data_IF_774311145133
#
_entry.id   IF_774311145133
#
_cell.length_a   1.000
_cell.length_b   1.000
_cell.length_c   1.000
_cell.angle_alpha   90.00
_cell.angle_beta   90.00
_cell.angle_gamma   90.00
#
_symmetry.space_group_name_H-M   'P 1'
#
loop_
_entity.id
_entity.type
_entity.pdbx_description
1 polymer ?
#
# COMPACT_ATOMS: atom_id res chain seq x y z
N UNK A 1 10.23 -18.84 -9.82
CA UNK A 1 10.25 -17.04 -9.92
C UNK A 1 8.63 -16.99 -11.00
N UNK A 2 7.87 -16.45 -10.14
CA UNK A 2 6.30 -15.93 -10.31
C UNK A 2 6.66 -14.97 -11.92
N UNK A 3 6.25 -15.16 -12.86
CA UNK A 3 6.24 -14.59 -14.15
C UNK A 3 4.77 -14.12 -14.47
N UNK A 4 4.37 -12.91 -15.06
CA UNK A 4 3.15 -11.83 -15.30
C UNK A 4 2.33 -12.99 -15.50
N UNK A 5 2.25 -13.77 -16.77
CA UNK A 5 1.48 -14.50 -17.21
C UNK A 5 0.87 -16.02 -16.12
N UNK A 6 1.23 -15.97 -14.51
CA UNK A 6 0.85 -17.05 -13.83
C UNK A 6 0.31 -16.30 -13.10
N UNK A 7 -0.50 -14.71 -12.57
CA UNK A 7 -1.23 -14.00 -12.10
C UNK A 7 -2.68 -14.40 -12.82
N UNK A 8 -3.48 -14.64 -11.86
CA UNK A 8 -4.91 -14.64 -12.02
C UNK A 8 -5.99 -13.33 -12.44
N UNK A 9 -6.63 -13.20 -13.39
CA UNK A 9 -7.61 -12.31 -14.17
C UNK A 9 -8.51 -11.80 -13.03
N UNK A 10 -8.67 -12.58 -11.96
CA UNK A 10 -9.68 -12.25 -11.14
C UNK A 10 -9.30 -12.67 -9.88
N UNK A 11 -9.41 -11.70 -8.85
CA UNK A 11 -8.60 -11.64 -7.23
C UNK A 11 -10.11 -11.25 -6.50
N UNK A 12 -9.61 -11.44 -5.23
CA UNK A 12 -10.52 -10.75 -3.89
C UNK A 12 -9.95 -9.43 -3.63
N UNK A 13 -10.72 -8.31 -3.80
CA UNK A 13 -10.35 -6.83 -3.46
C UNK A 13 -10.43 -6.57 -2.21
N UNK A 14 -9.75 -6.13 -1.40
CA UNK A 14 -10.07 -5.44 0.33
C UNK A 14 -10.00 -3.82 0.05
N UNK A 15 -11.30 -3.42 -0.09
CA UNK A 15 -11.15 -1.63 -0.23
C UNK A 15 -11.35 -1.82 1.27
N UNK A 16 -9.53 -0.81 1.64
CA UNK A 16 -9.22 -0.14 3.01
C UNK A 16 -8.65 1.42 2.73
N UNK A 17 -9.88 2.22 3.29
CA UNK A 17 -8.89 4.03 2.96
C UNK A 17 -8.07 4.54 3.53
N UNK A 18 -6.92 4.74 3.43
CA UNK A 18 -5.34 5.27 3.67
C UNK A 18 -4.84 3.92 4.04
N UNK A 19 -4.99 2.66 4.01
CA UNK A 19 -3.70 1.31 4.01
C UNK A 19 -3.19 1.70 2.45
N UNK A 20 -1.78 1.54 2.37
CA UNK A 20 -1.28 1.68 1.30
C UNK A 20 -0.46 -0.14 1.44
N UNK A 21 -0.24 -1.07 0.32
CA UNK A 21 0.70 -1.99 -0.08
C UNK A 21 1.35 -1.57 -1.35
N UNK A 22 2.54 -1.46 -1.03
CA UNK A 22 3.73 -1.63 -2.30
C UNK A 22 4.26 -3.13 -2.52
N UNK A 23 4.58 -3.09 -3.80
CA UNK A 23 5.64 -4.25 -4.37
C UNK A 23 6.29 -4.28 -3.33
N UNK A 24 7.00 -5.60 -3.09
CA UNK A 24 7.94 -5.81 -1.92
C UNK A 24 7.78 -5.59 -0.76
N UNK A 25 6.95 -4.94 -0.65
CA UNK A 25 6.91 -4.46 0.90
C UNK A 25 5.75 -5.48 1.99
N UNK A 26 5.58 -5.31 3.10
CA UNK A 26 4.54 -6.02 4.26
C UNK A 26 3.57 -5.19 4.76
N UNK A 27 2.29 -5.81 4.47
CA UNK A 27 1.59 -4.95 5.15
C UNK A 27 0.67 -6.20 6.27
N UNK A 28 0.66 -5.53 7.24
CA UNK A 28 0.10 -6.66 8.67
C UNK A 28 -1.31 -5.89 8.54
N UNK A 29 -2.63 -6.87 8.46
CA UNK A 29 -3.95 -7.14 8.53
C UNK A 29 -5.02 -7.51 9.82
N UNK A 30 -5.69 -6.94 10.25
CA UNK A 30 -6.68 -7.32 11.67
C UNK A 30 -8.05 -7.99 11.14
N UNK A 31 -8.35 -8.89 10.19
CA UNK A 31 -9.82 -9.27 9.82
C UNK A 31 -10.33 -9.89 10.64
N UNK A 32 -11.75 -9.24 11.03
CA UNK A 32 -12.91 -9.50 12.15
C UNK A 32 -13.94 -9.61 11.54
N UNK A 33 -14.41 -9.19 10.37
CA UNK A 33 -15.81 -8.93 9.80
C UNK A 33 -15.79 -10.02 9.15
N UNK A 34 -17.01 -10.59 9.12
CA UNK A 34 -17.05 -11.91 8.50
C UNK A 34 -16.91 -11.86 6.81
N UNK A 35 -17.20 -10.78 6.02
CA UNK A 35 -17.06 -10.94 4.62
C UNK A 35 -15.34 -11.31 4.51
N UNK A 36 -14.38 -10.48 5.29
CA UNK A 36 -13.42 -10.79 5.03
C UNK A 36 -12.59 -12.04 5.70
N UNK A 37 -12.84 -12.67 6.33
CA UNK A 37 -12.53 -13.87 6.90
C UNK A 37 -13.04 -14.92 5.95
N UNK A 38 -14.28 -14.89 5.29
CA UNK A 38 -14.42 -15.65 4.19
C UNK A 38 -13.51 -15.36 3.24
N UNK A 39 -13.73 -14.21 2.80
CA UNK A 39 -12.35 -13.58 1.71
C UNK A 39 -10.79 -13.88 1.62
N UNK A 40 -10.60 -14.09 3.08
CA UNK A 40 -9.09 -15.02 3.70
C UNK A 40 -9.25 -16.56 3.06
N UNK A 41 -10.49 -17.14 3.29
CA UNK A 41 -10.24 -18.44 3.53
C UNK A 41 -10.24 -18.76 1.84
N UNK A 42 -10.87 -18.39 0.96
CA UNK A 42 -11.32 -18.60 -0.39
C UNK A 42 -9.54 -18.27 -0.87
N UNK A 43 -9.12 -17.39 -0.58
CA UNK A 43 -7.66 -16.72 -1.08
C UNK A 43 -6.68 -17.76 -0.82
N UNK A 44 -7.06 -18.67 0.31
CA UNK A 44 -6.12 -19.12 1.01
C UNK A 44 -6.51 -20.85 0.00
N UNK A 45 -7.57 -21.09 -0.30
CA UNK A 45 -7.86 -22.61 -1.59
C UNK A 45 -7.43 -21.67 -2.33
N UNK A 46 -6.43 -21.26 -3.49
CA UNK A 46 -6.11 -20.50 -4.59
C UNK A 46 -4.61 -21.25 -4.22
N UNK A 47 -4.18 -21.31 -5.69
CA UNK A 47 -2.43 -21.20 -5.04
C UNK A 47 -1.41 -19.90 -5.25
N UNK A 48 -2.21 -18.96 -5.18
CA UNK A 48 -1.55 -17.78 -5.78
C UNK A 48 -1.64 -17.05 -4.10
N UNK A 49 -2.58 -16.99 -3.48
CA UNK A 49 -3.00 -17.07 -2.00
C UNK A 49 -3.28 -15.36 -2.18
N UNK A 50 -3.67 -14.82 -3.19
CA UNK A 50 -3.39 -13.06 -3.54
C UNK A 50 -4.88 -12.57 -2.68
N UNK A 51 -4.00 -11.14 -2.31
CA UNK A 51 -5.72 -10.41 -1.90
C UNK A 51 -4.90 -8.83 -2.83
N UNK A 52 -6.15 -8.63 -3.33
CA UNK A 52 -5.89 -7.15 -3.81
C UNK A 52 -6.53 -5.63 -3.04
N UNK A 53 -5.04 -5.24 -2.66
CA UNK A 53 -5.32 -4.26 -1.47
C UNK A 53 -5.91 -2.96 -2.54
N UNK A 54 -6.97 -2.30 -2.07
CA UNK A 54 -7.03 -1.11 -3.23
C UNK A 54 -7.95 -0.03 -1.96
N UNK A 55 -7.30 1.65 -2.96
CA UNK A 55 -8.62 2.48 -1.90
C UNK A 55 -9.71 2.52 -2.67
N UNK A 56 -10.88 2.89 -1.33
CA UNK A 56 -11.93 3.38 -1.94
C UNK A 56 -12.26 4.56 -3.04
N UNK A 57 -12.53 5.02 -4.14
CA UNK A 57 -12.70 6.04 -5.08
C UNK A 57 -13.64 6.87 -4.06
N UNK A 58 -13.56 7.94 -3.51
CA UNK A 58 -14.56 9.08 -2.94
C UNK A 58 -15.58 9.69 -4.30
N UNK A 59 -14.72 10.08 -5.14
CA UNK A 59 -15.28 10.56 -6.66
C UNK A 59 -16.11 9.42 -7.38
N UNK A 60 -16.53 8.42 -6.79
CA UNK A 60 -17.48 7.58 -7.62
C UNK A 60 -18.88 8.28 -7.25
N UNK A 61 -19.83 7.63 -8.59
CA UNK A 61 -21.13 8.50 -8.36
C UNK A 61 -21.54 7.84 -6.85
N UNK A 62 -22.51 8.43 -6.84
CA UNK A 62 -23.54 8.55 -5.43
C UNK A 62 -24.40 7.19 -5.77
N UNK A 63 -24.04 5.89 -5.06
CA UNK A 63 -24.45 4.84 -5.41
C UNK A 63 -23.64 3.74 -5.85
N UNK A 64 -22.43 4.41 -6.57
CA UNK A 64 -21.52 3.17 -6.26
C UNK A 64 -20.13 3.57 -5.86
N UNK A 65 -19.80 2.29 -5.15
CA UNK A 65 -18.63 2.33 -4.04
C UNK A 65 -17.49 2.12 -4.69
N UNK A 66 -17.08 3.42 -5.91
CA UNK A 66 -15.92 2.82 -6.27
C UNK A 66 -14.82 2.17 -5.87
N UNK A 67 -13.55 1.65 -6.79
CA UNK A 67 -12.68 1.58 -6.57
C UNK A 67 -11.17 2.52 -7.49
N UNK A 68 -10.69 2.63 -6.53
CA UNK A 68 -9.24 3.66 -7.52
C UNK A 68 -8.80 2.16 -8.50
N UNK A 69 -8.65 2.89 -9.10
CA UNK A 69 -7.99 2.26 -10.70
C UNK A 69 -6.86 1.45 -10.25
N UNK A 70 -6.06 2.10 -9.87
CA UNK A 70 -4.86 1.23 -9.28
C UNK A 70 -4.70 0.55 -8.07
N UNK A 71 -4.52 -0.73 -7.80
CA UNK A 71 -4.55 -1.43 -6.23
C UNK A 71 -2.98 -2.47 -6.81
N UNK A 72 -2.55 -2.69 -5.46
CA UNK A 72 -1.61 -3.31 -5.27
C UNK A 72 -1.88 -4.93 -4.81
N UNK A 73 -1.34 -6.33 -5.77
CA UNK A 73 -2.21 -7.29 -4.85
C UNK A 73 -0.66 -7.52 -3.87
N UNK A 74 -1.04 -8.21 -2.80
CA UNK A 74 -0.48 -8.63 -1.48
C UNK A 74 -1.04 -10.30 -1.67
N UNK A 75 0.31 -11.24 -1.43
CA UNK A 75 0.22 -12.82 -1.39
C UNK A 75 0.23 -12.51 0.54
N UNK A 76 -0.70 -13.65 1.02
CA UNK A 76 -0.86 -14.04 2.50
C UNK A 76 0.34 -14.85 2.71
N UNK A 77 1.26 -14.31 3.41
CA UNK A 77 2.78 -15.05 3.82
C UNK A 77 2.50 -15.34 5.11
N UNK A 78 1.66 -14.64 6.21
CA UNK A 78 1.46 -15.29 7.52
C UNK A 78 0.05 -15.09 8.03
N UNK A 79 -0.37 -15.79 8.81
CA UNK A 79 -1.85 -15.77 9.04
C UNK A 79 -2.20 -16.67 10.50
N UNK A 80 -2.58 -15.82 11.46
CA UNK A 80 -2.60 -16.57 12.78
C UNK A 80 -4.13 -16.12 13.57
N UNK A 81 -4.95 -17.51 13.88
CA UNK A 81 -6.01 -16.95 14.25
C UNK A 81 -6.06 -16.59 15.94
N UNK A 82 -6.72 -15.84 16.89
CA UNK A 82 -6.84 -14.83 17.83
C UNK A 82 -7.78 -15.56 18.33
N UNK A 83 -8.09 -15.93 19.89
CA UNK A 83 -9.22 -16.12 20.47
C UNK A 83 -10.42 -16.10 20.70
N UNK A 84 -10.39 -15.03 20.05
CA UNK A 84 -12.02 -14.42 19.32
C UNK A 84 -12.38 -14.56 18.02
N UNK A 85 -11.84 -15.53 17.91
CA UNK A 85 -12.13 -15.91 15.93
C UNK A 85 -11.76 -15.10 15.40
N UNK A 86 -10.64 -13.99 15.49
CA UNK A 86 -10.24 -12.90 14.19
C UNK A 86 -8.64 -13.35 13.77
N UNK A 87 -8.46 -12.73 12.86
CA UNK A 87 -7.57 -13.49 11.68
C UNK A 87 -6.37 -12.30 12.26
N UNK A 88 -5.14 -12.08 12.59
CA UNK A 88 -3.91 -11.45 12.02
C UNK A 88 -3.08 -12.29 11.21
N UNK A 89 -2.87 -11.23 9.64
CA UNK A 89 -2.54 -11.47 8.75
C UNK A 89 -1.51 -10.78 7.88
N UNK A 90 -0.44 -11.38 7.17
CA UNK A 90 0.34 -10.82 6.88
C UNK A 90 0.41 -10.44 5.03
N UNK A 91 0.45 -9.62 3.96
CA UNK A 91 0.18 -9.82 3.10
C UNK A 91 1.84 -9.09 2.84
N UNK A 92 2.52 -10.00 1.75
CA UNK A 92 3.52 -9.21 1.15
C UNK A 92 3.43 -8.89 -0.44
N UNK A 93 3.80 -7.71 -0.53
CA UNK A 93 3.53 -7.15 -1.62
C UNK A 93 3.75 -7.75 -3.19
N UNK A 94 3.37 -8.33 -3.98
CA UNK A 94 3.70 -9.25 -5.59
C UNK A 94 3.62 -8.27 -6.64
N UNK A 95 2.67 -7.35 -7.16
CA UNK A 95 2.59 -6.24 -8.24
C UNK A 95 1.42 -5.51 -8.25
N UNK A 96 1.89 -4.10 -8.22
CA UNK A 96 0.36 -3.09 -9.00
C UNK A 96 -0.63 -3.92 -10.02
N UNK A 97 -1.69 -3.59 -9.77
CA UNK A 97 -2.93 -4.04 -10.84
C UNK A 97 -3.90 -3.05 -11.00
N UNK A 98 -4.58 -3.14 -12.18
CA UNK A 98 -5.27 -2.20 -12.73
C UNK A 98 -6.61 -3.03 -12.18
N UNK A 99 -7.65 -2.35 -11.80
CA UNK A 99 -8.73 -2.82 -11.97
C UNK A 99 -9.36 -2.46 -13.15
N UNK A 100 -10.27 -3.69 -13.97
CA UNK A 100 -10.80 -3.49 -15.13
C UNK A 100 -12.34 -2.97 -14.78
N UNK A 101 -12.91 -4.15 -14.41
CA UNK A 101 -14.09 -4.37 -13.71
C UNK A 101 -14.23 -4.79 -12.22
N UNK A 102 -15.65 -4.87 -11.64
CA UNK A 102 -15.85 -5.50 -10.35
C UNK A 102 -16.79 -6.81 -10.82
N UNK A 103 -16.41 -7.80 -9.95
CA UNK A 103 -17.47 -9.07 -10.64
C UNK A 103 -18.25 -9.46 -9.68
N UNK A 104 -19.85 -9.36 -10.12
CA UNK A 104 -21.11 -9.47 -9.35
C UNK A 104 -20.68 -11.26 -9.11
N UNK A 105 -21.37 -11.44 -8.01
CA UNK A 105 -21.42 -12.90 -7.24
C UNK A 105 -22.28 -12.60 -6.23
N UNK A 106 -22.18 -14.25 -5.65
CA UNK A 106 -22.63 -14.11 -4.50
C UNK A 106 -21.66 -14.30 -3.50
N UNK A 107 -20.14 -13.62 -3.38
CA UNK A 107 -19.02 -13.92 -2.68
C UNK A 107 -19.70 -12.60 -1.57
N UNK A 108 -19.34 -12.77 -0.08
CA UNK A 108 -19.79 -11.71 0.91
C UNK A 108 -18.66 -10.67 0.54
N UNK A 109 -17.60 -10.74 -0.16
CA UNK A 109 -16.52 -9.74 -0.16
C UNK A 109 -16.53 -9.53 -1.72
N UNK A 110 -15.67 -8.41 -2.24
CA UNK A 110 -15.85 -7.79 -3.56
C UNK A 110 -14.68 -8.38 -3.87
N UNK A 111 -14.63 -8.56 -5.71
CA UNK A 111 -13.96 -9.22 -6.60
C UNK A 111 -13.52 -8.61 -7.79
N UNK A 112 -12.77 -8.10 -8.47
CA UNK A 112 -12.26 -7.00 -9.51
C UNK A 112 -11.58 -8.52 -11.07
N UNK A 113 -11.97 -7.72 -11.86
CA UNK A 113 -10.73 -8.16 -13.18
C UNK A 113 -10.22 -7.28 -13.09
N UNK A 114 -8.91 -8.02 -13.07
CA UNK A 114 -7.69 -7.21 -13.08
C UNK A 114 -6.76 -7.36 -14.27
N UNK A 115 -6.21 -5.83 -14.89
CA UNK A 115 -4.73 -6.40 -15.53
C UNK A 115 -4.07 -5.95 -14.73
N UNK A 116 -2.29 -6.41 -15.35
CA UNK A 116 -0.94 -6.62 -14.95
C UNK A 116 -0.37 -5.84 -15.71
N UNK A 117 -1.07 -5.42 -16.86
CA UNK A 117 -0.12 -5.04 -17.85
C UNK A 117 0.71 -3.15 -17.27
N UNK A 118 1.76 -3.06 -17.31
CA UNK A 118 2.45 -1.85 -16.97
C UNK A 118 3.07 -1.84 -15.92
N UNK A 119 3.09 -2.81 -15.35
CA UNK A 119 3.84 -3.34 -13.73
C UNK A 119 4.64 -4.66 -13.66
N UNK A 120 5.03 -4.60 -14.81
CA UNK A 120 5.92 -6.01 -14.86
C UNK A 120 7.13 -5.65 -14.23
N UNK A 121 7.93 -4.37 -14.00
CA UNK A 121 8.74 -4.09 -12.78
C UNK A 121 8.76 -4.29 -11.52
N UNK A 122 7.38 -4.48 -10.95
CA UNK A 122 6.68 -4.80 -9.26
C UNK A 122 7.28 -6.56 -9.67
N UNK A 123 7.36 -7.14 -10.33
CA UNK A 123 7.89 -8.66 -10.16
C UNK A 123 9.36 -8.44 -10.48
N UNK A 124 10.44 -7.88 -10.59
CA UNK A 124 11.64 -7.93 -10.71
C UNK A 124 12.23 -7.84 -8.82
N UNK A 125 13.45 -8.14 -8.51
CA UNK A 125 13.46 -8.21 -7.55
C UNK A 125 14.18 -6.80 -6.37
N UNK A 126 14.08 -5.77 -6.72
CA UNK A 126 14.00 -4.48 -6.73
C UNK A 126 13.84 -3.80 -7.58
N UNK A 127 13.87 -2.28 -6.79
CA UNK A 127 13.43 -1.10 -7.85
C UNK A 127 14.82 0.34 -7.25
N UNK A 128 15.55 0.63 -7.96
CA UNK A 128 16.86 1.58 -7.75
C UNK A 128 16.04 2.87 -7.52
N UNK A 129 16.80 4.11 -7.06
CA UNK A 129 17.00 5.68 -7.23
C UNK A 129 18.37 5.91 -7.30
N UNK A 130 18.64 6.31 -8.67
CA UNK A 130 19.97 6.47 -8.47
C UNK A 130 20.32 7.53 -8.31
N UNK A 131 18.84 8.58 -8.41
CA UNK A 131 19.36 10.13 -7.67
C UNK A 131 18.98 10.04 -6.44
N UNK A 132 18.88 9.12 -5.39
CA UNK A 132 18.64 9.58 -3.84
C UNK A 132 19.90 9.74 -3.11
N UNK A 133 19.62 11.27 -2.68
CA UNK A 133 20.64 11.29 -1.42
C UNK A 133 20.17 11.57 -0.03
N UNK A 134 20.28 10.18 0.37
CA UNK A 134 19.91 9.51 1.36
C UNK A 134 20.51 10.49 2.28
N UNK A 135 21.14 11.00 2.44
CA UNK A 135 21.59 12.48 3.78
C UNK A 135 20.66 13.53 3.98
N UNK A 136 20.54 13.94 2.61
CA UNK A 136 19.46 14.79 2.46
C UNK A 136 17.84 14.30 3.14
N UNK A 137 17.20 12.98 2.57
CA UNK A 137 16.73 12.72 2.98
C UNK A 137 16.71 12.74 4.59
N UNK A 138 17.27 11.70 4.97
CA UNK A 138 17.78 11.76 6.58
C UNK A 138 17.42 13.35 7.46
N UNK A 139 17.73 13.95 6.67
CA UNK A 139 17.58 15.27 7.24
C UNK A 139 16.83 15.96 7.52
N UNK A 140 15.82 16.16 5.97
CA UNK A 140 14.24 16.50 5.71
C UNK A 140 13.38 15.33 6.91
N UNK A 141 13.76 14.14 7.01
CA UNK A 141 12.84 13.07 7.69
C UNK A 141 12.98 13.85 9.16
N UNK A 142 14.06 13.90 9.75
CA UNK A 142 14.41 14.11 10.97
C UNK A 142 13.41 15.35 11.77
N UNK A 143 13.48 16.64 10.70
CA UNK A 143 13.04 17.77 11.38
C UNK A 143 11.28 17.31 11.00
N UNK A 144 11.00 16.98 10.20
CA UNK A 144 9.18 15.77 10.12
C UNK A 144 9.02 15.17 11.54
N UNK A 145 10.35 14.39 11.77
CA UNK A 145 9.71 13.62 13.00
C UNK A 145 9.63 14.52 14.45
N UNK A 146 10.52 15.44 14.55
CA UNK A 146 10.40 16.41 15.16
C UNK A 146 9.04 17.46 15.40
N UNK A 147 8.82 18.21 14.38
CA UNK A 147 7.80 18.94 14.23
C UNK A 147 6.48 17.85 14.67
N UNK A 148 6.40 16.70 14.64
CA UNK A 148 5.22 15.78 14.43
C UNK A 148 5.40 15.14 15.76
N UNK A 149 6.28 15.29 16.92
CA UNK A 149 6.38 14.47 18.18
C UNK A 149 6.39 13.01 18.01
N UNK A 150 6.84 12.67 16.49
CA UNK A 150 6.77 11.31 16.48
C UNK A 150 8.04 10.47 16.99
N UNK A 151 7.79 9.44 17.65
CA UNK A 151 9.50 8.64 18.00
C UNK A 151 9.31 7.48 16.96
N UNK A 152 10.80 7.21 17.05
CA UNK A 152 11.38 6.51 16.03
C UNK A 152 12.71 5.73 16.35
N UNK A 153 13.42 4.46 15.92
CA UNK A 153 14.25 4.04 15.78
C UNK A 153 15.24 4.34 14.54
N UNK A 154 15.63 5.49 15.15
CA UNK A 154 16.81 6.08 13.81
C UNK A 154 17.98 5.14 13.56
N UNK A 155 17.98 3.91 14.22
CA UNK A 155 19.50 3.33 13.88
C UNK A 155 18.75 2.35 12.66
N UNK A 156 17.79 1.69 12.78
CA UNK A 156 16.82 0.74 12.01
C UNK A 156 16.33 1.30 10.70
N UNK A 157 15.97 3.05 10.63
CA UNK A 157 16.17 3.74 9.38
C UNK A 157 17.28 3.93 8.79
N UNK A 158 18.11 4.24 9.34
CA UNK A 158 19.78 4.43 8.57
C UNK A 158 20.42 2.90 7.84
N UNK A 159 20.34 2.07 8.66
CA UNK A 159 20.72 0.75 7.95
C UNK A 159 19.76 0.16 7.51
N UNK A 160 18.26 0.64 6.87
CA UNK A 160 17.43 0.08 5.83
C UNK A 160 18.26 0.01 4.07
N UNK A 161 17.63 -0.68 3.56
CA UNK A 161 17.88 -0.48 1.80
C UNK A 161 16.87 0.78 1.63
N UNK A 162 17.58 1.38 0.43
CA UNK A 162 17.16 2.43 0.08
C UNK A 162 15.27 2.45 -0.24
N UNK A 163 15.30 1.25 -0.91
CA UNK A 163 13.82 1.19 -1.46
C UNK A 163 13.05 0.60 0.29
N UNK A 164 13.48 -0.29 0.87
CA UNK A 164 12.64 -0.41 1.89
C UNK A 164 12.04 0.96 2.69
N UNK A 165 13.35 1.78 2.84
CA UNK A 165 13.05 3.08 3.13
C UNK A 165 11.72 3.85 3.10
N UNK A 166 12.34 4.08 1.57
CA UNK A 166 10.99 4.69 1.08
C UNK A 166 9.69 4.12 0.68
N UNK A 167 9.74 3.10 0.62
CA UNK A 167 8.29 2.32 0.72
C UNK A 167 7.85 2.30 1.82
N UNK A 168 8.50 1.73 3.36
CA UNK A 168 8.36 2.21 4.65
C UNK A 168 7.55 3.14 5.28
N UNK A 169 8.19 4.21 4.40
CA UNK A 169 7.68 5.30 5.07
C UNK A 169 6.33 5.83 4.10
N UNK A 170 6.07 5.52 2.96
CA UNK A 170 5.02 5.92 2.51
C UNK A 170 4.11 5.15 2.66
N UNK A 171 4.30 4.13 3.46
CA UNK A 171 3.01 3.18 4.03
C UNK A 171 2.97 3.82 5.65
N UNK A 172 3.54 3.83 6.27
CA UNK A 172 3.73 4.46 7.64
C UNK A 172 3.39 5.61 8.25
N UNK A 173 3.65 6.42 7.20
CA UNK A 173 3.41 7.97 7.31
C UNK A 173 2.19 8.31 7.44
N UNK A 174 1.58 9.05 8.16
CA UNK A 174 -0.21 9.24 8.43
C UNK A 174 -0.55 10.16 7.00
N UNK A 175 -0.64 9.55 5.91
CA UNK A 175 -1.24 10.63 4.35
C UNK A 175 -2.36 10.04 4.46
N UNK A 176 -3.00 11.86 3.85
CA UNK A 176 -4.11 10.72 3.46
C UNK A 176 -4.85 10.66 2.27
N UNK A 177 -5.52 9.41 2.19
CA UNK A 177 -5.91 8.31 1.07
C UNK A 177 -5.24 8.93 -0.17
N UNK A 178 -5.36 10.01 -0.79
CA UNK A 178 -5.27 10.30 -1.81
C UNK A 178 -3.99 10.87 -2.04
N UNK A 179 -3.14 11.04 -1.43
CA UNK A 179 -1.84 11.05 -1.56
C UNK A 179 -0.86 9.74 -1.60
N UNK A 180 -1.33 8.50 -0.67
CA UNK A 180 -1.50 7.18 -0.59
C UNK A 180 -1.60 6.75 -1.93
N UNK A 181 -2.36 7.07 -2.32
CA UNK A 181 -3.17 6.55 -3.98
C UNK A 181 -1.95 7.31 -4.65
N UNK A 182 -1.16 8.31 -4.61
CA UNK A 182 -0.34 9.06 -5.56
C UNK A 182 1.16 8.32 -5.46
N UNK A 183 1.27 7.80 -4.09
CA UNK A 183 2.45 7.00 -4.01
C UNK A 183 2.14 5.54 -4.58
N UNK A 184 1.27 5.24 -4.66
CA UNK A 184 0.86 3.68 -4.88
C UNK A 184 1.01 3.95 -6.77
N UNK A 185 0.41 5.22 -7.17
CA UNK A 185 0.11 4.65 -8.48
C UNK A 185 2.00 5.70 -9.49
N UNK A 186 3.50 5.97 -8.43
CA UNK A 186 3.83 6.53 -8.96
C UNK A 186 5.27 5.54 -9.55
N UNK A 187 5.34 5.57 -10.96
CA UNK A 187 5.58 4.94 -11.99
C UNK A 187 7.21 3.89 -11.57
N UNK A 188 7.73 4.69 -10.76
CA UNK A 188 9.35 4.54 -9.96
C UNK A 188 9.72 4.51 -8.54
N UNK A 189 10.95 3.75 -8.22
CA UNK A 189 11.21 4.44 -7.13
C UNK A 189 11.26 5.86 -6.90
N UNK A 190 11.85 6.30 -7.47
CA UNK A 190 12.81 8.07 -8.11
C UNK A 190 10.95 8.50 -7.99
N UNK A 191 10.69 8.67 -8.67
CA UNK A 191 8.84 9.37 -8.40
C UNK A 191 8.13 9.21 -6.92
N UNK A 192 8.19 8.21 -6.62
CA UNK A 192 7.52 7.61 -4.88
C UNK A 192 8.48 8.15 -4.28
N UNK A 193 9.71 8.72 -4.17
CA UNK A 193 10.84 9.32 -3.49
C UNK A 193 10.57 10.69 -3.37
N UNK A 194 10.02 11.37 -4.69
CA UNK A 194 10.39 12.66 -5.07
C UNK A 194 8.26 13.56 -4.55
N UNK A 195 7.24 12.52 -4.62
CA UNK A 195 6.17 12.67 -4.19
C UNK A 195 6.27 12.16 -2.91
N UNK A 196 6.77 11.39 -1.55
CA UNK A 196 7.06 11.33 -0.59
C UNK A 196 7.52 12.69 0.02
N UNK A 197 8.71 13.13 -0.70
CA UNK A 197 9.60 14.14 -0.16
C UNK A 197 8.84 15.48 -0.27
N UNK A 198 8.04 15.75 -1.55
CA UNK A 198 6.80 16.86 -1.59
C UNK A 198 6.22 16.67 -0.75
N UNK A 199 5.20 15.67 -0.02
CA UNK A 199 4.63 15.80 0.94
C UNK A 199 4.92 15.96 2.19
N UNK A 200 6.11 14.93 2.58
CA UNK A 200 6.92 15.51 4.11
C UNK A 200 7.18 17.20 4.13
N UNK A 201 7.24 17.89 2.67
CA UNK A 201 7.71 19.34 3.11
C UNK A 201 6.03 19.92 3.28
N UNK A 202 5.21 19.61 2.51
CA UNK A 202 4.26 20.12 2.41
C UNK A 202 3.60 20.53 3.74
N UNK A 203 3.39 19.21 4.49
CA UNK A 203 2.88 19.01 5.90
C UNK A 203 3.86 19.94 7.12
N UNK A 204 5.63 20.03 6.42
CA UNK A 204 5.92 20.82 7.37
C UNK A 204 5.76 22.24 7.41
N UNK A 205 5.52 22.80 6.52
CA UNK A 205 5.00 24.18 5.88
C UNK A 205 3.58 24.50 6.37
N UNK A 206 2.99 23.16 6.59
CA UNK A 206 1.14 23.29 7.07
C UNK A 206 1.09 23.47 8.06
N UNK A 207 2.35 23.11 8.56
CA UNK A 207 2.51 22.81 10.26
C UNK A 207 2.59 24.12 10.89
N UNK A 208 3.35 25.04 10.57
CA UNK A 208 4.26 26.44 10.87
C UNK A 208 2.89 27.02 10.57
N UNK A 209 2.12 27.26 9.47
CA UNK A 209 0.74 27.95 9.21
C UNK A 209 0.13 27.73 10.74
N UNK A 210 -0.64 26.67 11.28
CA UNK A 210 -1.41 26.64 12.14
C UNK A 210 -0.81 27.37 13.72
N UNK A 211 0.26 27.30 13.84
CA UNK A 211 1.17 27.97 14.69
C UNK A 211 0.83 29.44 15.04
N UNK A 212 1.12 29.71 13.64
CA UNK A 212 1.07 31.31 13.50
C UNK A 212 -0.26 31.89 13.74
N UNK A 213 -1.73 31.08 13.62
CA UNK A 213 -3.17 31.43 13.72
C UNK A 213 -3.50 31.47 14.77
N UNK A 214 -2.79 31.11 16.12
CA UNK A 214 -3.30 30.88 17.32
C UNK A 214 -2.50 32.63 18.51
#
# INVERSE_FOLDING_TARGET
MIIQGDLPEVIPVFPLPGALLLPRSRLPLHLFEPRYLAMLDDALKTPHRLIGMVQPDPGARAGEHGLHRIGCAGRVTQFSETEDGRYMITLSGVSRYRVASEVEGFTPYRRAQVGWEGFEQDLEPGDSDPGFNRDSFMNLLSRYFEARELSTDWETLKEAEDELLINSLSMLLGFEPEDKQALLEAPSLSTRRETLVTLIEYDLRSGDDREMMQ
#
